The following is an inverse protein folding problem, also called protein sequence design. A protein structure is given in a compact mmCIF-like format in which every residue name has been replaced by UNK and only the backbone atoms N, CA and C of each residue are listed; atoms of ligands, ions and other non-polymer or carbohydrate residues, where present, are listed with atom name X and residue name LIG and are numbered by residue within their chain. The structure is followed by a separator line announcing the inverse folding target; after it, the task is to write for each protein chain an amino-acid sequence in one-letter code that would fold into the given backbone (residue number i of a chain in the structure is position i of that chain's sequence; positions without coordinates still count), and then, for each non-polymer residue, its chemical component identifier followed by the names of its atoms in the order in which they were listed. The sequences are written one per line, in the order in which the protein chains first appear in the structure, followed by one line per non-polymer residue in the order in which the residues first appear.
data_IF_520341019028
#
_entry.id   IF_520341019028
#
_cell.length_a   1.000
_cell.length_b   1.000
_cell.length_c   1.000
_cell.angle_alpha   90.00
_cell.angle_beta   90.00
_cell.angle_gamma   90.00
#
_symmetry.space_group_name_H-M   'P 1'
#
loop_
_entity.id
_entity.type
_entity.pdbx_description
1 polymer ?
#
# COMPACT_ATOMS: atom_id res chain seq x y z
N UNK A 1 -17.70 12.27 8.90
CA UNK A 1 -18.18 12.48 6.93
C UNK A 1 -17.23 11.64 6.46
N UNK A 2 -16.12 11.89 5.99
CA UNK A 2 -15.06 11.53 5.36
C UNK A 2 -15.05 9.92 5.33
N UNK A 3 -14.86 9.74 6.24
CA UNK A 3 -14.73 7.88 6.61
C UNK A 3 -16.31 7.55 6.65
N UNK A 4 -17.53 8.08 6.97
CA UNK A 4 -18.69 7.31 6.93
C UNK A 4 -19.30 7.39 5.24
N UNK A 5 -18.72 8.28 4.40
CA UNK A 5 -18.40 8.41 3.37
C UNK A 5 -17.98 7.24 2.38
N UNK A 6 -16.55 7.26 2.68
CA UNK A 6 -15.93 6.14 2.53
C UNK A 6 -16.60 4.14 2.77
N UNK A 7 -16.82 4.60 3.82
CA UNK A 7 -18.01 3.09 4.07
C UNK A 7 -18.92 3.12 2.93
N UNK A 8 -20.24 4.12 3.23
CA UNK A 8 -21.19 3.86 2.56
C UNK A 8 -21.02 3.40 0.62
N UNK A 9 -19.50 4.22 0.19
CA UNK A 9 -19.07 4.15 -0.81
C UNK A 9 -19.18 3.14 -1.13
N UNK A 10 -17.82 2.06 -0.02
CA UNK A 10 -17.43 1.40 -0.68
C UNK A 10 -18.32 -0.16 -0.24
N UNK A 11 -19.29 0.22 0.48
CA UNK A 11 -20.41 -1.40 0.41
C UNK A 11 -21.33 -0.91 -0.64
N UNK A 12 -21.31 -0.24 -0.96
CA UNK A 12 -22.34 -0.39 -2.28
C UNK A 12 -20.95 -0.79 -3.41
N UNK A 13 -20.19 -0.74 -3.66
CA UNK A 13 -19.36 -1.30 -5.03
C UNK A 13 -18.53 -2.05 -4.59
N UNK A 14 -18.25 -2.74 -3.34
CA UNK A 14 -17.09 -3.45 -2.85
C UNK A 14 -17.91 -4.96 -1.82
N UNK A 15 -19.02 -5.15 -2.43
CA UNK A 15 -19.50 -6.52 -1.75
C UNK A 15 -18.36 -8.09 -1.80
N UNK A 16 -18.29 -9.11 -0.90
CA UNK A 16 -17.95 -10.40 -1.08
C UNK A 16 -17.97 -10.96 -2.50
N UNK A 17 -19.33 -10.30 -3.24
CA UNK A 17 -19.59 -11.12 -4.52
C UNK A 17 -18.54 -10.57 -5.65
N UNK A 18 -18.31 -8.84 -5.65
CA UNK A 18 -17.72 -7.97 -6.24
C UNK A 18 -16.07 -8.36 -6.31
N UNK A 19 -15.65 -8.27 -5.10
CA UNK A 19 -14.11 -9.07 -4.38
C UNK A 19 -13.90 -9.88 -5.46
N UNK A 20 -14.41 -11.14 -4.82
CA UNK A 20 -14.16 -12.16 -5.68
C UNK A 20 -14.16 -12.22 -7.16
N UNK A 21 -15.01 -11.84 -7.51
CA UNK A 21 -15.11 -10.83 -9.10
C UNK A 21 -13.78 -10.74 -9.47
N UNK A 22 -13.63 -9.75 -9.24
CA UNK A 22 -12.06 -8.61 -8.90
C UNK A 22 -11.11 -9.23 -9.21
N UNK A 23 -11.21 -10.08 -8.50
CA UNK A 23 -9.65 -11.24 -7.78
C UNK A 23 -9.53 -12.57 -9.44
N UNK A 24 -10.59 -12.55 -9.97
CA UNK A 24 -10.61 -13.62 -10.75
C UNK A 24 -10.37 -12.50 -12.45
N UNK A 25 -10.34 -11.52 -12.33
CA UNK A 25 -10.62 -10.48 -13.80
C UNK A 25 -8.95 -10.31 -14.08
N UNK A 26 -8.49 -10.47 -15.27
CA UNK A 26 -7.28 -9.92 -16.01
C UNK A 26 -6.36 -8.97 -15.18
N UNK A 27 -7.51 -8.06 -14.99
CA UNK A 27 -6.43 -6.59 -14.15
C UNK A 27 -6.30 -7.00 -12.58
N UNK A 28 -7.09 -7.93 -11.93
CA UNK A 28 -7.22 -7.94 -10.91
C UNK A 28 -7.80 -7.08 -9.79
N UNK A 29 -8.90 -6.09 -10.49
CA UNK A 29 -9.24 -4.75 -9.97
C UNK A 29 -10.94 -5.07 -11.48
N UNK A 30 -11.82 -4.60 -10.80
CA UNK A 30 -12.86 -3.86 -11.15
C UNK A 30 -12.81 -2.82 -11.82
N UNK A 31 -12.58 -2.35 -13.28
CA UNK A 31 -12.42 -0.93 -13.88
C UNK A 31 -13.77 -0.08 -13.61
N UNK A 32 -15.10 -0.83 -13.72
CA UNK A 32 -16.33 -0.07 -13.16
C UNK A 32 -15.69 0.46 -11.76
N UNK A 33 -15.76 -0.49 -10.90
CA UNK A 33 -15.26 0.75 -9.68
C UNK A 33 -14.06 1.33 -9.48
N UNK A 34 -13.08 1.42 -10.29
CA UNK A 34 -12.11 1.87 -10.38
C UNK A 34 -12.85 3.32 -10.87
N UNK A 35 -12.96 3.45 -11.78
CA UNK A 35 -13.86 4.55 -12.52
C UNK A 35 -14.96 4.94 -11.30
N UNK A 36 -15.67 4.55 -10.49
CA UNK A 36 -16.37 5.49 -10.18
C UNK A 36 -15.92 5.43 -8.54
N UNK A 37 -14.31 5.32 -8.12
CA UNK A 37 -13.74 5.56 -7.11
C UNK A 37 -12.93 7.03 -7.38
N UNK A 38 -12.69 7.33 -9.21
CA UNK A 38 -12.24 8.64 -9.54
C UNK A 38 -13.18 9.26 -9.68
N UNK A 39 -14.49 9.04 -10.02
CA UNK A 39 -15.11 10.14 -10.45
C UNK A 39 -16.37 10.56 -9.30
N UNK A 40 -16.09 9.55 -8.49
CA UNK A 40 -17.38 10.07 -7.25
C UNK A 40 -16.76 10.32 -5.95
N UNK A 41 -15.33 10.05 -5.86
CA UNK A 41 -14.94 9.79 -4.52
C UNK A 41 -13.50 10.69 -4.68
N UNK A 42 -13.42 10.95 -5.75
CA UNK A 42 -11.68 11.68 -6.03
C UNK A 42 -10.09 11.09 -5.67
N UNK A 43 -10.14 9.82 -5.10
CA UNK A 43 -9.32 9.58 -4.33
C UNK A 43 -8.23 9.68 -4.63
N UNK A 44 -8.06 9.66 -6.28
CA UNK A 44 -6.72 9.25 -6.76
C UNK A 44 -6.36 11.02 -6.83
N UNK A 45 -6.84 11.99 -6.27
CA UNK A 45 -6.89 13.35 -6.52
C UNK A 45 -6.32 13.82 -5.64
N UNK A 46 -6.47 13.28 -4.53
CA UNK A 46 -6.39 13.31 -3.09
C UNK A 46 -5.09 14.17 -2.34
N UNK A 47 -3.92 13.42 -3.17
CA UNK A 47 -2.50 13.89 -2.57
C UNK A 47 -1.69 14.69 -3.98
N UNK A 48 -2.71 14.71 -5.34
CA UNK A 48 -2.22 15.39 -6.28
C UNK A 48 -2.61 17.16 -6.00
N UNK A 49 -1.63 17.93 -6.35
CA UNK A 49 -1.28 19.75 -6.17
C UNK A 49 -2.59 19.86 -7.15
N UNK A 50 -3.25 21.03 -6.56
CA UNK A 50 -4.18 21.52 -6.90
C UNK A 50 -3.68 22.50 -8.55
N UNK A 51 -2.59 22.93 -8.45
CA UNK A 51 -2.22 23.01 -10.38
C UNK A 51 -2.55 22.15 -11.15
N UNK A 52 -1.95 20.90 -10.71
CA UNK A 52 -2.29 19.76 -11.24
C UNK A 52 -3.54 19.22 -11.38
N UNK A 53 -4.81 19.81 -11.25
CA UNK A 53 -5.81 19.44 -11.05
C UNK A 53 -6.13 18.28 -10.13
N UNK A 54 -6.11 18.43 -8.91
CA UNK A 54 -5.66 17.54 -7.30
C UNK A 54 -6.65 18.25 -6.18
N UNK A 55 -6.50 17.64 -5.38
CA UNK A 55 -7.46 18.62 -4.12
C UNK A 55 -6.16 19.12 -3.32
N UNK A 56 -5.00 18.95 -3.56
CA UNK A 56 -3.52 19.43 -2.49
C UNK A 56 -3.83 18.99 -1.29
N UNK A 57 -5.06 17.46 -0.56
CA UNK A 57 -4.77 16.88 0.60
C UNK A 57 -3.52 16.30 0.78
N UNK A 58 -3.63 15.51 2.61
CA UNK A 58 -2.98 14.90 3.30
C UNK A 58 -2.87 13.58 2.84
N UNK A 59 -1.94 13.09 3.49
CA UNK A 59 -1.43 11.56 3.80
C UNK A 59 -3.22 11.17 5.16
N UNK A 60 -2.98 12.04 5.70
CA UNK A 60 -4.60 11.82 7.03
C UNK A 60 -5.45 11.33 5.83
N UNK A 61 -6.14 12.59 5.15
CA UNK A 61 -7.22 12.30 4.39
C UNK A 61 -7.07 10.47 3.83
N UNK A 62 -5.74 10.47 3.15
CA UNK A 62 -5.70 9.34 2.60
C UNK A 62 -5.41 8.31 2.97
N UNK A 63 -5.10 8.19 4.38
CA UNK A 63 -5.29 6.71 5.67
C UNK A 63 -6.67 6.41 5.90
N UNK A 64 -7.69 7.28 5.65
CA UNK A 64 -9.39 7.08 5.80
C UNK A 64 -9.32 6.03 4.64
N UNK A 65 -9.35 7.06 3.39
CA UNK A 65 -9.66 5.74 1.98
C UNK A 65 -8.92 4.44 2.48
N UNK A 66 -8.18 4.32 2.71
CA UNK A 66 -7.18 3.39 2.84
C UNK A 66 -7.74 2.41 3.86
N UNK A 67 -7.91 2.64 5.07
CA UNK A 67 -8.57 1.83 6.29
C UNK A 67 -10.01 1.31 5.57
N UNK A 68 -10.71 2.15 5.12
CA UNK A 68 -12.08 1.83 4.23
C UNK A 68 -11.72 0.26 3.50
N UNK A 69 -11.00 0.88 2.35
CA UNK A 69 -10.25 -0.33 1.57
C UNK A 69 -10.10 -1.46 2.48
N UNK A 70 -9.19 -1.24 3.37
CA UNK A 70 -8.67 -2.71 4.06
C UNK A 70 -9.95 -3.49 4.33
N UNK A 71 -10.79 -2.65 4.86
CA UNK A 71 -12.04 -3.00 5.56
C UNK A 71 -13.20 -3.81 4.71
N UNK A 72 -12.94 -3.38 3.20
CA UNK A 72 -13.51 -4.11 2.18
C UNK A 72 -12.95 -5.14 1.67
N UNK A 73 -11.52 -5.16 1.62
CA UNK A 73 -10.38 -5.97 0.75
C UNK A 73 -10.57 -5.66 -0.92
N UNK A 74 -11.28 -4.19 -1.16
CA UNK A 74 -11.59 -3.58 -2.35
C UNK A 74 -10.16 -3.50 -3.14
N UNK A 75 -10.28 -4.67 -4.36
CA UNK A 75 -9.42 -4.89 -5.38
C UNK A 75 -9.03 -3.38 -6.20
N UNK A 76 -7.84 -2.50 -6.01
CA UNK A 76 -7.93 -1.61 -6.90
C UNK A 76 -6.88 -0.38 -6.77
N UNK A 77 -6.25 0.09 -8.01
CA UNK A 77 -5.28 0.86 -7.96
C UNK A 77 -4.59 2.09 -7.10
N UNK A 78 -5.49 2.00 -6.43
CA UNK A 78 -5.16 3.13 -5.38
C UNK A 78 -4.15 3.31 -5.04
N UNK A 79 -3.69 2.17 -4.37
CA UNK A 79 -1.94 2.18 -3.59
C UNK A 79 -1.41 2.33 -4.59
N UNK A 80 -0.95 1.76 -5.85
CA UNK A 80 0.32 2.09 -6.85
C UNK A 80 -0.04 3.74 -7.49
N UNK A 81 -1.67 4.17 -8.01
CA UNK A 81 -1.53 5.45 -8.28
C UNK A 81 -1.13 6.69 -6.82
N UNK A 82 -1.32 6.36 -5.63
CA UNK A 82 -0.98 7.40 -4.10
C UNK A 82 0.32 7.01 -4.08
N UNK A 83 1.00 6.00 -4.05
CA UNK A 83 2.35 5.94 -4.02
C UNK A 83 3.61 6.50 -5.25
N UNK A 84 2.64 6.30 -7.01
CA UNK A 84 3.15 7.48 -7.86
C UNK A 84 2.97 8.46 -7.65
N UNK A 85 1.80 9.21 -6.91
CA UNK A 85 2.23 10.95 -7.37
C UNK A 85 2.83 10.70 -5.93
N UNK A 86 2.89 10.10 -5.01
CA UNK A 86 3.70 10.50 -3.41
C UNK A 86 5.62 10.46 -4.18
N UNK A 87 5.93 10.02 -5.02
CA UNK A 87 7.38 9.85 -5.83
C UNK A 87 7.33 10.69 -6.58
N UNK A 88 6.42 11.34 -7.44
CA UNK A 88 6.30 12.35 -8.14
C UNK A 88 6.06 13.80 -7.68
N UNK A 89 5.59 14.09 -6.48
CA UNK A 89 5.78 14.85 -5.14
C UNK A 89 7.16 15.54 -4.51
N UNK A 90 7.94 14.58 -4.83
CA UNK A 90 9.46 14.15 -4.29
C UNK A 90 10.30 15.02 -5.63
N UNK A 91 9.97 15.36 -6.93
CA UNK A 91 10.86 15.87 -7.81
C UNK A 91 10.60 16.98 -7.39
N UNK A 92 11.77 17.77 -8.26
CA UNK A 92 11.50 19.15 -8.22
C UNK A 92 10.79 19.38 -9.15
N UNK A 93 10.43 20.62 -9.74
CA UNK A 93 8.90 20.33 -10.61
C UNK A 93 9.59 20.90 -12.05
N UNK A 94 8.67 20.04 -12.91
CA UNK A 94 8.90 20.03 -14.45
C UNK A 94 7.62 19.56 -15.17
N UNK A 95 8.20 20.41 -16.28
CA UNK A 95 6.65 19.78 -17.33
C UNK A 95 6.06 18.67 -17.60
N UNK A 96 7.19 17.52 -17.49
CA UNK A 96 6.84 16.38 -17.29
C UNK A 96 6.38 15.81 -15.85
N UNK A 97 7.14 16.11 -14.74
CA UNK A 97 6.14 16.00 -14.00
C UNK A 97 4.97 16.29 -13.58
N UNK A 98 4.69 17.83 -14.13
CA UNK A 98 3.51 18.00 -13.83
C UNK A 98 2.34 17.37 -14.93
N UNK A 99 2.84 16.99 -16.13
CA UNK A 99 2.14 16.31 -16.70
C UNK A 99 1.59 14.85 -16.29
N UNK A 100 2.24 14.03 -15.51
CA UNK A 100 2.63 13.10 -14.92
C UNK A 100 1.23 12.98 -13.67
N UNK A 101 1.60 14.13 -12.69
CA UNK A 101 0.79 14.35 -11.79
C UNK A 101 -1.01 14.35 -12.44
N UNK A 102 -0.88 15.35 -13.31
CA UNK A 102 -2.38 15.65 -14.19
C UNK A 102 -2.86 14.00 -14.59
N UNK A 103 -1.83 13.32 -15.26
CA UNK A 103 -2.41 12.48 -15.37
C UNK A 103 -2.90 10.98 -14.16
N UNK A 104 -2.47 11.32 -13.31
CA UNK A 104 -2.40 10.96 -11.97
C UNK A 104 -4.20 11.08 -11.58
N UNK A 105 -4.14 12.73 -11.82
CA UNK A 105 -5.64 13.17 -11.50
C UNK A 105 -7.31 12.37 -12.23
N UNK A 106 -6.49 12.54 -13.04
CA UNK A 106 -7.75 12.17 -14.28
C UNK A 106 -7.58 10.38 -14.34
N UNK A 107 -7.12 10.03 -13.73
CA UNK A 107 -7.25 8.59 -13.07
C UNK A 107 -6.55 7.37 -13.75
N UNK A 108 -5.34 8.01 -14.47
CA UNK A 108 -4.74 7.12 -14.76
C UNK A 108 -3.68 6.31 -13.87
N UNK A 109 -3.48 5.09 -14.15
CA UNK A 109 -2.63 4.16 -13.12
C UNK A 109 -1.32 4.22 -13.60
N UNK A 110 -0.43 5.04 -12.40
CA UNK A 110 1.18 4.97 -11.83
C UNK A 110 1.56 4.15 -10.95
N UNK A 111 2.21 3.17 -11.42
CA UNK A 111 2.81 2.20 -10.64
C UNK A 111 4.31 2.20 -10.19
N UNK A 112 5.17 2.53 -9.57
CA UNK A 112 6.22 2.41 -8.72
C UNK A 112 6.84 0.86 -8.66
N UNK A 113 7.94 0.73 -9.57
CA UNK A 113 8.95 -0.41 -9.89
C UNK A 113 10.45 -0.30 -9.56
N UNK A 114 10.60 -0.68 -8.29
CA UNK A 114 11.17 -0.11 -6.86
C UNK A 114 12.01 -1.32 -6.60
N UNK A 115 11.50 -2.65 -6.74
CA UNK A 115 12.33 -4.04 -5.92
C UNK A 115 12.74 -4.62 -6.72
N UNK A 116 14.03 -5.70 -6.34
CA UNK A 116 14.85 -6.55 -7.33
C UNK A 116 13.94 -7.55 -7.44
N UNK A 117 14.48 -8.14 -8.48
CA UNK A 117 13.92 -9.66 -8.96
C UNK A 117 14.12 -10.91 -7.69
N UNK A 118 14.87 -10.35 -6.70
CA UNK A 118 15.46 -11.40 -5.95
C UNK A 118 14.24 -10.89 -4.18
N UNK A 119 13.46 -10.03 -4.70
CA UNK A 119 12.20 -9.42 -3.58
C UNK A 119 12.55 -8.78 -2.59
N UNK A 120 14.09 -7.85 -2.93
CA UNK A 120 14.74 -7.28 -1.71
C UNK A 120 14.07 -5.58 -1.74
N UNK A 121 13.22 -5.30 -0.84
CA UNK A 121 12.93 -3.70 -0.85
C UNK A 121 14.20 -2.79 -1.12
N UNK A 122 15.43 -2.72 -1.00
CA UNK A 122 16.42 -2.18 -0.43
C UNK A 122 17.47 -1.87 -1.91
N UNK A 123 17.31 -2.92 -2.94
CA UNK A 123 18.10 -3.28 -3.91
C UNK A 123 17.16 -2.82 -5.21
N UNK A 124 18.03 -2.35 -6.03
CA UNK A 124 16.99 -2.05 -7.47
C UNK A 124 17.77 -3.03 -8.56
N UNK A 125 17.47 -4.46 -9.56
CA UNK A 125 18.14 -5.08 -10.44
C UNK A 125 17.72 -4.41 -12.01
N UNK A 126 17.06 -3.43 -12.06
CA UNK A 126 17.16 -2.53 -13.25
C UNK A 126 18.47 -1.86 -13.29
N UNK A 127 18.90 -1.90 -14.39
CA UNK A 127 20.07 -1.30 -15.12
C UNK A 127 20.00 -0.27 -15.92
N UNK A 128 20.62 1.58 -16.09
CA UNK A 128 19.74 2.31 -16.85
C UNK A 128 22.04 3.07 -17.10
N UNK A 129 21.50 3.00 -19.10
CA UNK A 129 22.60 2.95 -19.40
C UNK A 129 22.21 4.15 -20.48
N UNK A 130 23.31 5.27 -20.69
CA UNK A 130 23.16 6.33 -21.66
C UNK A 130 23.28 6.11 -22.80
N UNK A 131 22.26 6.18 -23.70
CA UNK A 131 22.49 6.20 -25.37
C UNK A 131 22.67 7.10 -26.15
N UNK A 132 23.37 6.89 -27.16
CA UNK A 132 22.73 7.88 -28.24
C UNK A 132 21.91 8.95 -28.32
N UNK A 133 20.88 8.41 -28.16
CA UNK A 133 19.51 9.28 -27.97
C UNK A 133 19.07 9.60 -26.68
N UNK A 134 19.56 9.23 -25.91
CA UNK A 134 18.81 9.08 -24.27
C UNK A 134 19.22 8.22 -23.25
N UNK A 135 17.88 7.25 -23.21
CA UNK A 135 18.55 6.01 -22.04
C UNK A 135 18.05 5.07 -22.93
N UNK A 136 18.59 4.27 -21.94
CA UNK A 136 18.24 2.34 -22.20
C UNK A 136 18.53 1.36 -20.74
N UNK A 137 17.08 1.34 -20.93
CA UNK A 137 16.60 0.02 -19.68
C UNK A 137 16.82 -1.19 -19.73
N UNK A 138 17.51 -2.02 -18.91
CA UNK A 138 17.34 -3.20 -18.89
C UNK A 138 17.19 -3.95 -17.23
N UNK A 139 16.91 -5.00 -17.44
CA UNK A 139 16.70 -5.65 -15.95
C UNK A 139 15.08 -5.87 -15.73
N UNK A 140 15.05 -6.44 -14.29
CA UNK A 140 13.44 -7.01 -13.62
C UNK A 140 12.72 -5.92 -12.72
N UNK A 141 11.80 -6.14 -12.34
CA UNK A 141 11.28 -5.76 -11.18
C UNK A 141 10.04 -6.13 -10.96
N UNK A 142 10.05 -6.30 -9.10
CA UNK A 142 8.66 -7.38 -9.34
C UNK A 142 8.02 -6.94 -7.70
N UNK A 143 7.15 -7.19 -7.76
CA UNK A 143 5.59 -6.78 -6.70
C UNK A 143 5.55 -5.45 -6.75
N UNK A 144 5.30 -4.53 -8.10
CA UNK A 144 4.83 -3.95 -8.87
C UNK A 144 3.54 -3.87 -8.29
N UNK A 145 3.02 -3.29 -7.63
CA UNK A 145 1.03 -2.81 -7.37
C UNK A 145 0.31 -2.85 -8.37
N UNK A 146 -0.04 -3.53 -8.88
CA UNK A 146 -1.55 -3.04 -9.95
C UNK A 146 -0.45 -2.57 -11.03
N UNK A 147 0.85 -2.92 -11.48
CA UNK A 147 1.60 -2.75 -12.50
C UNK A 147 1.42 -2.93 -13.67
N UNK A 148 0.32 -4.49 -13.97
CA UNK A 148 0.28 -4.84 -15.28
C UNK A 148 -1.64 -3.94 -15.67
N UNK A 149 -2.02 -2.76 -14.99
CA UNK A 149 -2.79 -2.38 -14.92
C UNK A 149 -2.79 -0.90 -15.01
N UNK A 150 -1.37 -0.74 -14.83
CA UNK A 150 -0.47 0.69 -15.21
C UNK A 150 -0.09 0.99 -16.23
N UNK A 151 -0.81 2.39 -17.17
CA UNK A 151 -0.42 3.14 -17.76
C UNK A 151 1.11 3.68 -18.34
N UNK A 152 1.58 3.95 -16.67
CA UNK A 152 2.82 4.72 -16.40
C UNK A 152 3.29 3.53 -15.64
N UNK A 153 4.82 3.55 -15.83
CA UNK A 153 5.95 2.45 -14.88
C UNK A 153 7.04 3.79 -14.60
N UNK A 154 6.95 4.29 -13.05
CA UNK A 154 7.84 4.83 -12.40
C UNK A 154 8.88 3.80 -11.66
N UNK A 155 9.94 4.17 -12.82
CA UNK A 155 11.19 2.67 -13.07
C UNK A 155 12.29 3.22 -11.64
N UNK A 156 12.59 2.84 -10.90
CA UNK A 156 14.08 3.05 -9.87
C UNK A 156 15.46 2.02 -10.78
N UNK A 157 15.97 2.66 -11.31
CA UNK A 157 16.95 1.90 -11.87
C UNK A 157 18.43 2.24 -11.36
N UNK A 158 19.38 1.24 -11.17
CA UNK A 158 20.95 1.66 -11.12
C UNK A 158 21.52 2.49 -12.20
N UNK A 159 21.67 3.41 -12.18
CA UNK A 159 22.74 4.04 -13.11
C UNK A 159 24.25 4.39 -12.70
N UNK A 160 25.15 3.72 -12.56
CA UNK A 160 26.68 3.71 -12.19
C UNK A 160 26.67 4.25 -10.44
N UNK A 161 25.62 3.36 -9.67
CA UNK A 161 26.11 3.27 -8.48
C UNK A 161 24.86 4.03 -7.73
N UNK A 162 23.74 4.93 -8.71
CA UNK A 162 23.37 5.49 -8.06
C UNK A 162 21.59 5.09 -8.37
N UNK A 163 21.01 5.51 -7.96
CA UNK A 163 19.16 5.34 -8.35
C UNK A 163 18.62 6.28 -8.53
N UNK A 164 18.50 6.23 -9.81
CA UNK A 164 17.90 6.83 -10.91
C UNK A 164 16.08 6.91 -11.07
N UNK A 165 15.42 7.49 -11.35
CA UNK A 165 13.60 7.57 -11.57
C UNK A 165 13.20 7.68 -12.87
N UNK A 166 13.09 6.81 -13.54
CA UNK A 166 12.62 6.80 -14.81
C UNK A 166 11.58 6.76 -15.41
N UNK A 167 10.09 7.73 -15.95
CA UNK A 167 8.95 7.83 -16.32
C UNK A 167 9.13 6.54 -17.84
N UNK A 168 8.12 5.06 -17.53
CA UNK A 168 8.17 4.65 -18.97
C UNK A 168 6.54 4.24 -19.17
N UNK A 169 6.32 4.30 -20.28
CA UNK A 169 5.04 4.28 -20.88
C UNK A 169 5.15 2.61 -21.04
N UNK A 170 4.19 2.35 -20.31
CA UNK A 170 3.83 0.34 -19.97
C UNK A 170 3.62 0.30 -21.41
N UNK A 171 3.08 0.47 -22.59
CA UNK A 171 2.85 -0.19 -23.72
C UNK A 171 4.15 -0.29 -24.69
N UNK A 172 5.37 0.62 -24.39
CA UNK A 172 6.42 0.74 -24.85
C UNK A 172 7.18 -0.91 -25.40
N UNK A 173 7.73 -0.29 -26.59
CA UNK A 173 7.99 -1.55 -27.07
C UNK A 173 9.50 -2.50 -26.45
N UNK A 174 9.41 -3.17 -25.27
CA UNK A 174 10.65 -4.25 -24.59
C UNK A 174 10.38 -4.37 -23.46
N UNK A 175 9.11 -3.42 -23.22
CA UNK A 175 8.43 -3.71 -21.92
C UNK A 175 7.50 -4.79 -21.94
N UNK A 176 7.43 -5.52 -20.83
CA UNK A 176 6.26 -6.62 -20.47
C UNK A 176 6.80 -6.75 -19.15
N UNK A 177 5.45 -6.65 -19.02
CA UNK A 177 4.60 -6.69 -17.32
C UNK A 177 3.65 -7.89 -17.60
N UNK A 178 3.96 -8.13 -16.37
CA UNK A 178 2.74 -10.02 -16.46
C UNK A 178 2.32 -9.76 -14.55
N UNK A 179 1.49 -10.16 -14.58
CA UNK A 179 -0.01 -10.37 -13.15
C UNK A 179 1.07 -11.73 -12.25
N UNK A 180 1.66 -11.05 -11.25
CA UNK A 180 2.05 -11.98 -10.15
C UNK A 180 0.81 -12.70 -9.55
N UNK A 181 1.20 -14.32 -9.67
CA UNK A 181 0.70 -14.92 -8.76
C UNK A 181 0.53 -14.88 -7.01
N UNK A 182 0.01 -14.64 -6.39
CA UNK A 182 -0.01 -14.30 -5.23
C UNK A 182 -0.51 -14.95 -4.18
N UNK A 183 -0.65 -15.07 -2.89
CA UNK A 183 -1.56 -15.69 -2.15
C UNK A 183 -2.97 -15.34 -1.97
N UNK A 184 -2.77 -13.48 -1.60
CA UNK A 184 -3.57 -12.43 -1.44
C UNK A 184 -4.06 -11.98 -2.66
N UNK A 185 -5.15 -12.45 -3.81
CA UNK A 185 -5.53 -12.43 -4.59
C UNK A 185 -6.24 -10.84 -4.78
N UNK A 186 -6.82 -10.51 -3.45
CA UNK A 186 -7.36 -8.74 -3.52
C UNK A 186 -6.31 -7.61 -3.75
N UNK A 187 -4.83 -8.14 -3.64
CA UNK A 187 -4.21 -6.75 -3.92
C UNK A 187 -3.19 -7.91 -5.11
N UNK A 188 -3.51 -7.26 -6.44
CA UNK A 188 -2.85 -7.27 -7.30
C UNK A 188 -1.71 -6.93 -7.55
N UNK A 189 -0.45 -7.95 -8.10
CA UNK A 189 0.78 -7.77 -7.87
C UNK A 189 1.33 -7.83 -9.08
N UNK A 190 2.09 -7.12 -9.91
CA UNK A 190 3.33 -7.55 -11.31
C UNK A 190 4.40 -7.55 -11.32
N UNK A 191 4.72 -8.88 -12.27
CA UNK A 191 6.61 -8.44 -12.17
C UNK A 191 6.96 -7.74 -13.62
N UNK A 192 7.77 -6.79 -13.92
CA UNK A 192 8.26 -6.01 -14.71
C UNK A 192 9.60 -6.59 -15.04
N UNK A 193 9.30 -6.63 -16.71
CA UNK A 193 10.62 -7.25 -17.21
C UNK A 193 10.91 -6.14 -18.64
N UNK A 194 12.35 -5.49 -18.50
CA UNK A 194 12.52 -4.33 -19.71
C UNK A 194 14.13 -5.44 -20.36
N UNK A 195 13.81 -5.22 -21.90
CA UNK A 195 14.64 -5.67 -22.45
C UNK A 195 15.28 -4.89 -23.91
N UNK A 196 16.26 -4.10 -22.91
CA UNK A 196 16.72 -2.96 -24.15
C UNK A 196 15.66 -1.72 -24.60
N UNK A 197 14.44 -1.02 -23.38
CA UNK A 197 13.82 -0.01 -23.71
C UNK A 197 14.58 1.18 -23.41
N UNK A 198 14.33 1.35 -24.76
CA UNK A 198 15.11 2.80 -25.69
C UNK A 198 14.18 4.18 -24.96
N UNK A 199 14.63 5.01 -24.81
CA UNK A 199 13.81 5.87 -23.68
C UNK A 199 14.16 7.38 -24.16
N UNK A 200 13.49 8.95 -24.06
CA UNK A 200 14.02 10.04 -24.60
C UNK A 200 15.22 10.66 -23.28
N UNK A 201 15.57 11.70 -23.35
CA UNK A 201 16.54 11.78 -22.17
C UNK A 201 15.69 12.46 -21.56
N UNK A 202 14.48 13.17 -21.83
CA UNK A 202 13.17 13.71 -20.53
C UNK A 202 12.69 12.63 -20.00
N UNK A 203 12.66 11.01 -20.06
CA UNK A 203 12.23 10.24 -19.72
C UNK A 203 13.10 10.01 -17.85
N UNK A 204 13.95 10.45 -18.30
CA UNK A 204 14.84 10.44 -16.57
C UNK A 204 14.28 11.49 -15.21
N UNK A 205 13.55 11.45 -14.29
CA UNK A 205 12.81 12.45 -13.61
C UNK A 205 13.74 12.58 -12.51
N UNK A 206 14.59 11.90 -12.38
CA UNK A 206 15.35 12.08 -11.18
C UNK A 206 17.44 11.50 -11.16
N UNK A 207 17.90 12.25 -11.31
CA UNK A 207 19.17 11.30 -11.59
C UNK A 207 19.92 10.35 -10.16
N UNK A 208 19.44 10.73 -9.23
CA UNK A 208 19.71 10.96 -7.64
C UNK A 208 18.32 10.66 -6.75
N UNK A 209 17.36 9.90 -6.59
CA UNK A 209 16.66 9.05 -6.59
C UNK A 209 16.11 8.57 -5.01
N UNK A 210 17.64 8.12 -4.79
CA UNK A 210 17.45 7.14 -3.71
C UNK A 210 17.74 7.20 -2.17
N UNK A 211 17.73 8.95 -1.50
CA UNK A 211 16.83 9.53 -0.74
C UNK A 211 15.05 9.72 -0.86
N UNK A 212 15.48 9.98 -1.60
CA UNK A 212 13.40 10.63 -2.22
C UNK A 212 12.55 8.92 -2.27
N UNK A 213 13.78 8.10 -2.35
CA UNK A 213 12.82 6.25 -2.39
C UNK A 213 12.69 6.22 -1.29
N UNK A 214 13.52 6.63 -0.46
CA UNK A 214 13.37 5.93 1.38
C UNK A 214 11.82 6.61 1.96
N UNK A 215 11.91 7.57 1.87
CA UNK A 215 10.90 8.54 1.85
C UNK A 215 9.76 8.35 1.38
N UNK A 216 9.12 8.11 -0.02
CA UNK A 216 8.68 7.54 -0.60
C UNK A 216 7.57 6.58 -0.24
N UNK A 217 8.56 5.46 0.34
CA UNK A 217 8.33 3.66 0.79
C UNK A 217 8.17 4.05 2.64
N UNK A 218 8.28 5.12 2.91
CA UNK A 218 7.66 5.30 4.23
C UNK A 218 6.32 5.54 4.38
N UNK A 219 5.93 6.40 3.43
CA UNK A 219 4.23 6.91 3.53
C UNK A 219 4.36 6.19 2.95
N UNK A 220 4.37 4.55 1.52
CA UNK A 220 4.00 3.81 1.22
C UNK A 220 3.46 2.50 1.94
N UNK A 221 4.44 2.52 3.39
CA UNK A 221 3.84 1.52 4.60
C UNK A 221 2.93 2.51 5.45
N UNK A 222 2.71 3.69 5.70
CA UNK A 222 1.53 4.12 6.45
C UNK A 222 0.42 4.18 5.77
N UNK A 223 -0.11 3.73 4.31
CA UNK A 223 -1.29 3.35 3.31
C UNK A 223 -1.47 1.95 3.79
N UNK A 224 0.04 1.17 3.41
CA UNK A 224 -0.31 -0.52 3.84
C UNK A 224 -0.50 -0.33 5.29
N UNK A 225 -0.37 0.37 6.49
CA UNK A 225 -0.90 0.07 7.68
C UNK A 225 -2.18 0.93 8.34
N UNK A 226 -2.68 1.62 7.16
CA UNK A 226 -4.05 1.91 7.37
C UNK A 226 -4.59 0.56 6.70
N UNK A 227 -4.46 0.17 5.24
CA UNK A 227 -5.40 -1.30 4.96
C UNK A 227 -5.38 -2.42 6.03
N UNK A 228 -4.12 -2.81 6.62
CA UNK A 228 -3.66 -3.80 8.08
C UNK A 228 -4.44 -2.99 8.59
N UNK A 229 -5.03 -1.48 9.56
CA UNK A 229 -6.33 -1.53 10.71
C UNK A 229 -7.34 -1.71 9.86
N UNK A 230 -7.80 -1.71 9.00
CA UNK A 230 -9.08 -1.89 7.74
C UNK A 230 -9.53 -3.18 8.03
N UNK A 231 -8.12 -4.34 7.77
CA UNK A 231 -8.28 -5.38 7.87
C UNK A 231 -8.48 -6.10 8.98
N UNK A 232 -7.67 -5.60 10.19
CA UNK A 232 -7.67 -6.50 11.66
C UNK A 232 -9.33 -5.61 12.31
N UNK A 233 -9.48 -4.29 11.85
CA UNK A 233 -11.20 -4.08 12.22
C UNK A 233 -12.19 -4.90 11.62
N UNK A 234 -12.21 -5.08 10.53
CA UNK A 234 -12.91 -5.93 9.59
C UNK A 234 -13.30 -7.38 10.00
N UNK A 235 -11.92 -7.99 10.59
CA UNK A 235 -11.84 -8.94 11.31
C UNK A 235 -12.12 -9.30 12.85
N UNK A 236 -12.55 -8.63 13.42
CA UNK A 236 -12.96 -8.14 14.37
C UNK A 236 -14.60 -8.30 14.58
N UNK A 237 -15.10 -7.08 13.40
CA UNK A 237 -16.80 -7.23 13.15
C UNK A 237 -17.09 -8.18 13.05
N UNK A 238 -16.51 -8.82 12.17
CA UNK A 238 -17.08 -10.27 11.18
C UNK A 238 -17.19 -11.21 12.28
N UNK A 239 -16.17 -11.20 13.47
CA UNK A 239 -16.07 -12.68 13.93
C UNK A 239 -16.94 -12.19 15.11
N UNK A 240 -16.83 -10.84 15.76
CA UNK A 240 -17.87 -10.46 16.62
C UNK A 240 -19.45 -11.21 16.42
N UNK A 241 -20.16 -10.77 15.18
CA UNK A 241 -21.01 -11.06 14.53
C UNK A 241 -21.47 -12.69 14.32
N UNK A 242 -20.32 -13.07 13.85
CA UNK A 242 -20.52 -14.43 13.83
C UNK A 242 -20.91 -15.30 15.51
N UNK A 243 -19.71 -15.20 16.28
CA UNK A 243 -19.76 -15.75 17.39
C UNK A 243 -21.21 -15.18 18.06
N UNK A 244 -22.04 -14.23 18.11
CA UNK A 244 -23.40 -13.83 18.59
C UNK A 244 -24.30 -14.23 17.95
N UNK A 245 -23.92 -15.39 16.49
CA UNK A 245 -25.43 -15.89 16.08
C UNK A 245 -24.78 -17.37 16.26
N UNK A 246 -23.74 -17.89 16.27
CA UNK A 246 -23.45 -19.10 16.47
C UNK A 246 -24.08 -19.79 17.88
N UNK A 247 -24.84 -20.59 17.90
CA UNK A 247 -25.30 -21.49 18.74
C UNK A 247 -24.61 -22.77 19.23
N UNK A 248 -23.92 -23.56 20.04
CA UNK A 248 -23.16 -24.74 20.53
C UNK A 248 -23.35 -24.56 22.10
N UNK A 249 -23.68 -26.22 22.70
CA UNK A 249 -24.27 -26.21 23.67
C UNK A 249 -25.25 -25.36 24.33
N UNK A 250 -26.11 -25.33 23.65
CA UNK A 250 -27.54 -24.99 24.08
C UNK A 250 -27.67 -23.34 24.41
N UNK A 251 -26.55 -22.50 23.67
CA UNK A 251 -26.29 -20.79 23.98
C UNK A 251 -25.17 -20.21 22.73
N UNK A 252 -25.45 -18.85 22.61
CA UNK A 252 -24.67 -18.57 21.74
C UNK A 252 -23.18 -18.42 22.17
N UNK A 253 -22.18 -18.65 21.35
CA UNK A 253 -21.13 -18.57 21.79
C UNK A 253 -20.18 -17.55 21.84
N UNK A 254 -20.77 -16.63 21.80
CA UNK A 254 -20.70 -15.39 22.40
C UNK A 254 -20.71 -14.96 23.87
N UNK A 255 -21.16 -16.15 24.81
CA UNK A 255 -21.79 -16.07 25.97
C UNK A 255 -20.65 -16.21 26.66
N UNK A 256 -19.87 -17.37 25.97
CA UNK A 256 -18.27 -17.83 26.79
C UNK A 256 -17.57 -16.64 27.00
N UNK A 257 -16.71 -17.06 28.46
CA UNK A 257 -15.43 -15.73 28.93
C UNK A 257 -14.36 -15.61 27.88
N UNK A 258 -13.99 -16.77 27.41
CA UNK A 258 -12.50 -17.11 26.60
C UNK A 258 -13.17 -15.66 25.08
N UNK A 259 -14.35 -16.79 24.40
CA UNK A 259 -14.42 -15.62 23.56
C UNK A 259 -14.73 -14.42 23.54
N UNK A 260 -15.58 -13.84 24.65
CA UNK A 260 -15.23 -12.32 25.32
C UNK A 260 -13.78 -11.60 25.51
N UNK A 261 -12.67 -12.44 25.57
CA UNK A 261 -11.59 -12.19 25.87
C UNK A 261 -10.71 -12.24 24.79
N UNK A 262 -11.34 -13.09 23.70
CA UNK A 262 -10.42 -12.49 22.73
C UNK A 262 -10.71 -11.56 21.81
N UNK A 263 -11.99 -11.47 21.75
CA UNK A 263 -12.46 -10.40 21.38
C UNK A 263 -12.29 -8.70 21.42
N UNK A 264 -11.79 -8.92 22.88
CA UNK A 264 -11.09 -7.64 24.22
C UNK A 264 -9.51 -7.14 23.11
N UNK A 265 -9.08 -8.54 22.98
CA UNK A 265 -7.42 -8.42 22.74
C UNK A 265 -7.26 -8.26 21.52
N UNK A 266 -8.01 -8.53 20.57
CA UNK A 266 -8.73 -7.69 18.98
C UNK A 266 -8.75 -6.45 18.84
N UNK A 267 -10.01 -6.14 19.76
CA UNK A 267 -9.86 -4.34 19.99
C UNK A 267 -8.95 -4.16 20.25
N UNK A 268 -8.15 -4.47 21.61
CA UNK A 268 -6.73 -3.68 22.02
C UNK A 268 -5.73 -3.46 20.52
N UNK A 269 -5.72 -4.55 20.10
CA UNK A 269 -4.83 -4.79 18.68
C UNK A 269 -5.32 -3.58 17.78
N UNK A 270 -6.21 -3.70 17.66
CA UNK A 270 -7.10 -2.41 16.42
C UNK A 270 -7.12 -1.28 17.10
N UNK A 271 -7.37 -0.74 18.24
CA UNK A 271 -7.21 0.31 18.81
C UNK A 271 -5.94 1.26 18.57
N UNK A 272 -4.63 0.34 19.21
CA UNK A 272 -3.60 0.26 19.29
C UNK A 272 -2.95 1.30 18.14
N UNK A 273 -2.94 0.25 16.76
CA UNK A 273 -2.77 0.26 15.73
C UNK A 273 -3.14 0.84 14.95
N UNK A 274 -4.33 1.97 15.12
CA UNK A 274 -5.73 2.93 14.60
C UNK A 274 -4.59 4.60 15.18
N UNK A 275 -4.55 4.00 16.67
CA UNK A 275 -3.50 5.42 16.91
C UNK A 275 -2.25 5.67 16.18
N UNK A 276 -1.51 4.26 16.43
CA UNK A 276 -0.22 4.97 15.51
C UNK A 276 -0.25 5.33 13.85
N UNK A 277 -1.36 4.72 13.78
CA UNK A 277 -1.80 5.19 11.96
C UNK A 277 -2.25 6.63 11.87
N UNK A 278 -2.60 7.36 13.01
CA UNK A 278 -2.99 8.81 13.19
C UNK A 278 -1.86 9.56 13.50
N UNK A 279 -1.12 8.89 14.17
CA UNK A 279 0.12 9.53 14.58
C UNK A 279 0.97 9.28 13.21
N UNK A 280 1.92 8.74 12.59
CA UNK A 280 2.15 8.36 10.98
C UNK A 280 1.72 9.07 10.06
N UNK A 281 0.86 8.83 10.26
CA UNK A 281 -0.63 9.81 8.44
C UNK A 281 -0.08 11.71 9.42
N UNK A 282 -0.15 11.88 10.63
CA UNK A 282 0.00 13.35 10.78
C UNK A 282 1.59 13.71 10.92
N UNK A 283 2.34 12.70 11.34
CA UNK A 283 4.27 12.87 11.10
C UNK A 283 4.14 13.26 8.97
N UNK A 284 3.61 12.55 8.30
CA UNK A 284 3.46 12.39 6.94
C UNK A 284 2.96 13.73 6.50
N UNK A 285 2.15 14.30 7.07
CA UNK A 285 1.42 15.53 6.73
C UNK A 285 2.76 17.02 6.56
N UNK A 286 3.05 16.41 8.17
CA UNK A 286 4.11 17.76 8.71
C UNK A 286 5.54 17.57 7.79
N UNK A 287 5.62 16.42 7.21
CA UNK A 287 7.12 16.24 6.39
C UNK A 287 6.81 16.55 5.43
N UNK A 288 5.67 16.19 4.43
CA UNK A 288 4.76 17.03 3.08
C UNK A 288 4.94 18.43 3.17
N UNK A 289 4.96 18.98 4.94
CA UNK A 289 4.90 20.69 4.73
C UNK A 289 6.51 21.02 4.71
N UNK A 290 7.21 20.20 5.15
CA UNK A 290 8.92 20.86 5.57
C UNK A 290 9.10 20.88 7.01
N UNK A 291 7.84 20.45 7.76
CA UNK A 291 8.09 20.56 9.29
C UNK A 291 8.76 19.64 9.92
N UNK A 292 8.38 18.37 9.09
CA UNK A 292 9.20 17.17 10.27
C UNK A 292 10.16 16.56 9.39
N UNK A 293 11.24 15.88 10.20
CA UNK A 293 12.35 15.00 9.68
C UNK A 293 12.10 13.88 8.57
N UNK A 294 13.07 13.74 7.70
CA UNK A 294 13.22 12.44 7.04
C UNK A 294 13.24 11.22 8.46
N UNK A 295 14.09 11.28 9.07
CA UNK A 295 14.22 10.47 10.35
C UNK A 295 13.15 10.34 11.06
N UNK A 296 12.61 11.46 11.88
CA UNK A 296 11.06 11.71 12.41
C UNK A 296 9.86 10.65 11.11
N UNK A 297 9.64 10.75 10.08
CA UNK A 297 9.00 10.52 9.11
C UNK A 297 9.10 8.28 9.26
N UNK A 298 10.51 7.99 9.51
CA UNK A 298 10.96 6.86 8.89
C UNK A 298 10.62 6.35 10.39
N UNK A 299 10.52 6.58 11.64
CA UNK A 299 10.11 6.33 12.83
C UNK A 299 8.92 5.85 13.05
N UNK A 300 8.00 6.57 12.68
CA UNK A 300 6.53 6.75 12.39
C UNK A 300 6.12 5.91 11.66
N UNK A 301 6.89 5.71 10.53
CA UNK A 301 6.16 4.56 9.32
C UNK A 301 6.73 3.23 10.21
N UNK A 302 7.66 3.39 11.05
CA UNK A 302 8.60 1.70 11.43
C UNK A 302 7.21 1.24 12.54
N UNK A 303 6.79 2.23 13.53
CA UNK A 303 6.17 2.10 14.71
C UNK A 303 4.73 1.92 13.98
N UNK A 304 4.25 2.28 12.95
CA UNK A 304 2.88 1.83 12.76
C UNK A 304 3.16 0.07 12.07
N UNK A 305 4.03 0.30 11.35
CA UNK A 305 4.37 -1.09 10.30
C UNK A 305 4.45 -2.26 11.36
N UNK A 306 5.09 -1.96 12.50
CA UNK A 306 5.32 -3.42 13.48
C UNK A 306 4.13 -3.29 14.36
N UNK A 307 3.27 -2.90 14.61
CA UNK A 307 2.02 -2.71 15.34
C UNK A 307 0.90 -3.45 14.32
N UNK A 308 0.88 -2.42 13.01
CA UNK A 308 -0.50 -2.66 12.22
C UNK A 308 0.09 -4.08 11.73
N UNK A 309 0.85 -5.11 11.30
CA UNK A 309 1.07 -5.86 10.63
C UNK A 309 0.85 -7.29 11.58
N UNK A 310 1.40 -6.65 13.02
CA UNK A 310 1.10 -7.90 14.12
C UNK A 310 -0.52 -8.04 14.56
N UNK A 311 -1.71 -6.49 14.31
CA UNK A 311 -2.65 -6.79 14.85
C UNK A 311 -3.63 -7.19 13.51
N UNK A 312 -3.65 -6.97 12.28
CA UNK A 312 -3.92 -7.55 11.13
C UNK A 312 -4.18 -9.20 11.20
N UNK A 313 -2.58 -9.40 11.40
CA UNK A 313 -2.08 -11.40 11.29
C UNK A 313 -2.73 -12.01 12.86
N UNK A 314 -2.83 -11.32 13.92
CA UNK A 314 -3.26 -11.45 15.16
C UNK A 314 -5.29 -11.40 15.12
N UNK A 315 -5.38 -10.18 14.25
CA UNK A 315 -7.50 -10.34 14.55
C UNK A 315 -8.24 -11.51 13.29
N UNK A 316 -7.00 -11.83 12.10
CA UNK A 316 -7.47 -12.17 11.12
C UNK A 316 -7.03 -13.87 11.32
N UNK A 317 -6.19 -13.79 12.08
CA UNK A 317 -6.18 -15.51 13.08
C UNK A 317 -7.02 -15.75 13.72
N UNK A 318 -7.09 -14.69 14.68
CA UNK A 318 -8.52 -15.18 15.64
C UNK A 318 -9.61 -15.19 15.18
N UNK A 319 -10.05 -14.45 14.04
CA UNK A 319 -10.92 -14.42 13.56
C UNK A 319 -11.38 -15.81 12.82
N UNK A 320 -10.41 -16.49 11.96
CA UNK A 320 -10.52 -17.95 11.77
C UNK A 320 -10.66 -18.91 12.96
N UNK A 321 -10.09 -18.87 14.09
CA UNK A 321 -10.21 -19.42 15.21
C UNK A 321 -11.81 -19.23 15.56
N UNK A 322 -12.13 -18.54 15.86
CA UNK A 322 -13.49 -18.00 16.05
C UNK A 322 -14.82 -18.37 15.12
N UNK A 323 -14.53 -18.81 13.88
CA UNK A 323 -15.24 -19.47 12.97
C UNK A 323 -15.07 -20.81 12.98
N UNK A 324 -14.33 -21.20 13.38
CA UNK A 324 -13.82 -22.82 13.58
C UNK A 324 -13.75 -23.30 12.01
N UNK A 325 -14.47 -24.46 12.02
CA UNK A 325 -13.80 -24.99 10.84
C UNK A 325 -14.37 -24.03 9.04
N UNK A 326 -15.69 -23.47 9.12
CA UNK A 326 -16.01 -23.12 7.89
C UNK A 326 -15.15 -21.64 7.79
N UNK A 327 -14.05 -21.23 8.98
CA UNK A 327 -13.27 -19.96 8.84
C UNK A 327 -11.93 -20.12 7.80
N UNK A 328 -11.87 -21.19 7.21
CA UNK A 328 -11.00 -21.58 6.43
C UNK A 328 -12.07 -22.16 5.33
N UNK A 329 -12.99 -21.77 5.25
CA UNK A 329 -13.31 -22.52 3.35
C UNK A 329 -13.91 -21.30 2.72
N UNK A 330 -14.15 -21.20 1.35
CA UNK A 330 -14.34 -20.20 0.49
C UNK A 330 -15.41 -19.63 1.31
N UNK A 331 -16.42 -20.04 1.39
CA UNK A 331 -17.63 -19.28 1.39
C UNK A 331 -17.64 -18.46 2.53
N UNK A 332 -16.55 -18.27 3.12
CA UNK A 332 -16.71 -17.16 4.69
C UNK A 332 -15.53 -16.21 4.19
N UNK A 333 -15.58 -15.16 4.46
CA UNK A 333 -14.19 -14.03 3.89
C UNK A 333 -13.28 -13.76 4.82
N UNK A 334 -13.34 -13.91 5.78
CA UNK A 334 -12.75 -13.73 6.94
C UNK A 334 -10.80 -14.38 6.63
N UNK A 335 -11.18 -15.96 5.70
CA UNK A 335 -9.80 -16.78 5.05
C UNK A 335 -8.97 -15.24 4.01
N UNK A 336 -9.99 -14.31 3.01
CA UNK A 336 -9.71 -13.51 2.37
C UNK A 336 -8.77 -12.26 3.77
N UNK A 337 -9.10 -11.89 4.66
CA UNK A 337 -8.74 -11.19 5.29
C UNK A 337 -7.04 -11.86 6.01
N UNK A 338 -7.29 -13.24 6.55
CA UNK A 338 -6.15 -13.99 6.75
C UNK A 338 -4.90 -13.89 5.82
N UNK A 339 -4.97 -14.14 4.47
CA UNK A 339 -4.60 -13.85 3.06
C UNK A 339 -3.96 -12.44 2.69
N UNK A 340 -4.64 -11.60 3.36
CA UNK A 340 -4.32 -9.91 2.98
C UNK A 340 -3.72 -9.89 4.18
N UNK A 341 -3.96 -10.40 5.75
CA UNK A 341 -2.43 -9.69 6.63
C UNK A 341 -1.56 -10.41 6.36
N UNK A 342 -1.77 -11.63 5.71
CA UNK A 342 -0.39 -12.56 5.95
C UNK A 342 0.86 -12.00 4.70
N UNK A 343 0.17 -11.71 3.51
CA UNK A 343 0.81 -10.65 2.92
C UNK A 343 1.19 -9.18 2.91
N UNK A 344 0.91 -8.72 3.58
CA UNK A 344 0.85 -7.26 4.08
C UNK A 344 2.05 -7.14 4.97
N UNK A 345 2.30 -8.49 5.61
CA UNK A 345 2.75 -8.56 7.35
C UNK A 345 3.87 -7.75 6.52
N UNK A 346 4.38 -8.40 5.43
CA UNK A 346 6.42 -8.42 5.38
C UNK A 346 6.62 -7.68 4.20
N UNK A 347 4.90 -6.81 3.38
CA UNK A 347 5.75 -6.10 2.37
C UNK A 347 6.21 -4.78 2.87
N UNK A 348 7.06 -4.36 2.43
CA UNK A 348 7.96 -2.96 2.78
C UNK A 348 8.91 -2.94 4.00
N UNK A 349 8.68 -4.56 4.54
CA UNK A 349 9.58 -5.15 6.06
C UNK A 349 9.39 -5.64 6.42
N UNK A 350 9.21 -6.51 7.57
CA UNK A 350 8.62 -7.35 8.26
C UNK A 350 8.23 -6.52 9.89
N UNK A 351 7.76 -6.90 10.10
CA UNK A 351 7.33 -6.33 12.15
C UNK A 351 8.68 -6.29 12.61
N UNK A 352 9.30 -7.72 13.18
CA UNK A 352 10.56 -7.58 13.37
C UNK A 352 11.90 -6.41 13.05
N UNK A 353 11.84 -6.61 11.73
CA UNK A 353 13.08 -5.74 10.68
C UNK A 353 12.56 -4.21 11.46
N UNK A 354 11.38 -3.49 11.08
CA UNK A 354 10.80 -2.47 11.81
C UNK A 354 11.17 -1.68 13.74
N UNK A 355 11.29 -3.23 14.18
CA UNK A 355 11.52 -3.05 15.35
C UNK A 355 12.69 -3.07 15.52
N UNK A 356 13.27 -3.70 14.93
CA UNK A 356 14.70 -3.34 14.96
C UNK A 356 15.65 -2.00 14.65
N UNK A 357 14.91 -1.71 13.42
CA UNK A 357 15.37 -0.24 13.09
C UNK A 357 14.79 0.44 14.39
N UNK A 358 13.59 0.68 14.76
CA UNK A 358 13.38 1.64 16.14
C UNK A 358 14.56 0.94 17.03
N UNK A 359 15.05 0.35 17.07
CA UNK A 359 16.20 0.06 18.63
C UNK A 359 17.18 0.31 18.55
N UNK A 360 17.54 0.41 16.92
CA UNK A 360 19.01 1.06 16.45
C UNK A 360 19.01 2.56 16.77
N UNK A 361 18.49 3.00 16.41
CA UNK A 361 17.81 4.62 16.38
C UNK A 361 18.09 5.26 18.07
N UNK A 362 17.28 4.37 18.87
CA UNK A 362 17.24 4.99 20.54
C UNK A 362 18.60 4.82 20.96
N UNK A 363 19.18 3.24 20.41
CA UNK A 363 20.20 3.34 21.47
C UNK A 363 21.75 4.39 20.74
N UNK A 364 21.46 4.28 19.57
CA UNK A 364 22.60 5.21 18.99
C UNK A 364 22.22 6.86 19.26
N UNK A 365 21.18 7.28 19.76
CA UNK A 365 20.95 8.45 20.13
C UNK A 365 21.64 8.75 21.72
N UNK A 366 21.05 7.59 22.35
CA UNK A 366 21.74 7.30 24.05
C UNK A 366 23.22 7.40 23.71
N UNK A 367 23.72 6.42 22.84
CA UNK A 367 25.35 6.83 22.80
C UNK A 367 26.21 8.39 22.49
N UNK A 368 24.98 9.32 21.51
CA UNK A 368 25.56 10.51 21.08
C UNK A 368 25.67 11.33 22.34
N UNK A 369 24.82 10.91 23.59
CA UNK A 369 24.59 11.74 24.72
C UNK A 369 24.76 11.48 26.32
N UNK A 370 25.91 10.33 25.62
CA UNK A 370 26.88 10.05 26.77
C UNK A 370 28.02 9.85 26.61
N UNK A 371 28.72 10.68 25.16
CA UNK A 371 30.05 10.88 24.76
C UNK A 371 30.26 12.55 24.52
#
# INVERSE_FOLDING_TARGET
MLRDTAEAFLASVSDSTSVRSAMQSPLGFDQGCWQRICSEMYWQGILVPESCDGLSLGVVEMTIAFEQIGRRLTPSPLYASALGVVALRSLDESARQQALLKNAAEGQVIALAHTSARSNWDTVDVQAQKGPEGWILTGEARFVSCGHGAQTLLVVADNGGQESLFAVDAAMRGVTVSKTPTMDQTRPMASLHLDSVALDEDAMLSENWGASRRTTLDIGRIFVGAEQVGCAQESLDSSVAYVGERVQFGRTIASYQAIKHKAADMMLKVESARSLLYFAACIADEWLAGDASDGALAEAASMLSSCAGDAAFFCAGTGIQLHGGVGITEEYDIQLYFKRARSTESYLGRPDEHREAIAKRLLDEDASHAA
#
